data_IF_474413025169
#
_entry.id   IF_474413025169
#
_cell.length_a   1.000
_cell.length_b   1.000
_cell.length_c   1.000
_cell.angle_alpha   90.00
_cell.angle_beta   90.00
_cell.angle_gamma   90.00
#
_symmetry.space_group_name_H-M   'P 1'
#
loop_
_entity.id
_entity.type
_entity.pdbx_description
1 polymer ?
#
# COMPACT_ATOMS: atom_id res chain seq x y z
N UNK A 1 -65.40 23.61 -5.38
CA UNK A 1 -63.94 22.40 -5.59
C UNK A 1 -62.94 22.96 -5.31
N UNK A 2 -62.28 24.11 -4.64
CA UNK A 2 -61.39 24.94 -4.35
C UNK A 2 -60.84 24.24 -3.06
N UNK A 3 -61.48 24.58 -2.04
CA UNK A 3 -61.53 24.41 -0.28
C UNK A 3 -61.26 22.85 -0.32
N UNK A 4 -62.07 21.75 -0.45
CA UNK A 4 -61.62 20.36 -0.40
C UNK A 4 -60.86 19.39 -0.98
N UNK A 5 -60.36 20.17 -2.11
CA UNK A 5 -59.25 19.85 -2.50
C UNK A 5 -58.03 19.91 -1.74
N UNK A 6 -57.82 21.64 -1.50
CA UNK A 6 -56.81 21.93 -0.46
C UNK A 6 -56.46 21.24 1.06
N UNK A 7 -57.70 20.97 1.67
CA UNK A 7 -57.65 19.86 2.83
C UNK A 7 -56.87 18.15 2.34
N UNK A 8 -57.44 18.27 1.37
CA UNK A 8 -57.13 16.74 0.73
C UNK A 8 -55.90 16.51 1.04
N UNK A 9 -55.39 17.58 -0.20
CA UNK A 9 -53.92 17.86 0.18
C UNK A 9 -52.83 17.72 0.96
N UNK A 10 -53.33 19.06 1.90
CA UNK A 10 -53.11 18.95 3.21
C UNK A 10 -52.49 17.70 4.11
N UNK A 11 -53.60 16.77 3.89
CA UNK A 11 -54.08 15.56 4.94
C UNK A 11 -53.05 14.68 3.86
N UNK A 12 -52.63 14.69 2.91
CA UNK A 12 -51.83 13.70 2.19
C UNK A 12 -50.54 13.89 2.28
N UNK A 13 -49.96 16.05 2.35
CA UNK A 13 -48.85 15.94 2.55
C UNK A 13 -48.55 15.92 4.09
N UNK A 14 -49.71 15.95 5.39
CA UNK A 14 -49.27 15.51 6.42
C UNK A 14 -48.92 14.04 6.16
N UNK A 15 -49.39 13.00 6.29
CA UNK A 15 -49.22 11.89 6.19
C UNK A 15 -47.98 11.33 5.38
N UNK A 16 -47.74 12.06 4.28
CA UNK A 16 -46.18 11.70 3.80
C UNK A 16 -45.10 12.00 4.65
N UNK A 17 -45.19 12.91 5.06
CA UNK A 17 -43.96 13.70 6.06
C UNK A 17 -44.39 13.59 7.58
N UNK A 18 -45.57 12.94 8.16
CA UNK A 18 -45.49 12.59 9.31
C UNK A 18 -45.56 10.94 9.34
N UNK A 19 -45.14 10.38 8.85
CA UNK A 19 -45.10 9.15 8.54
C UNK A 19 -44.30 7.87 9.61
N UNK A 20 -45.17 7.27 11.02
CA UNK A 20 -44.49 6.77 12.01
C UNK A 20 -43.37 6.37 11.59
N UNK A 21 -42.09 6.28 12.52
CA UNK A 21 -41.06 5.67 12.05
C UNK A 21 -41.19 3.77 12.97
N UNK A 22 -40.29 3.02 12.79
CA UNK A 22 -39.76 1.94 13.47
C UNK A 22 -39.00 2.48 14.53
N UNK A 23 -38.75 1.87 15.60
CA UNK A 23 -37.48 1.80 16.78
C UNK A 23 -36.08 1.62 16.06
N UNK A 24 -35.10 2.25 16.41
CA UNK A 24 -33.74 1.73 16.00
C UNK A 24 -33.09 1.36 17.20
N UNK A 25 -33.42 1.52 18.86
CA UNK A 25 -32.88 1.01 19.60
C UNK A 25 -32.30 -0.17 19.96
N UNK A 26 -31.16 -0.62 20.17
CA UNK A 26 -30.29 -1.71 20.03
C UNK A 26 -30.13 -2.51 18.86
N UNK A 27 -30.62 -2.04 17.75
CA UNK A 27 -30.75 -2.17 16.61
C UNK A 27 -29.09 -1.53 15.41
N UNK A 28 -28.93 -0.40 15.65
CA UNK A 28 -28.17 0.63 15.13
C UNK A 28 -27.44 1.27 16.20
N UNK A 29 -26.13 1.65 16.48
CA UNK A 29 -25.47 2.35 16.81
C UNK A 29 -26.08 3.99 16.87
N UNK A 30 -25.62 4.87 18.00
CA UNK A 30 -25.91 6.00 17.47
C UNK A 30 -25.32 6.64 17.09
N UNK A 31 -25.21 7.93 16.60
CA UNK A 31 -24.61 8.78 16.07
C UNK A 31 -23.72 9.55 17.26
N UNK A 32 -22.36 9.61 17.31
CA UNK A 32 -21.99 10.69 19.12
C UNK A 32 -20.76 10.96 18.68
N UNK A 33 -20.23 12.16 18.84
CA UNK A 33 -18.92 12.18 18.42
C UNK A 33 -18.07 12.46 19.80
N UNK A 34 -16.61 12.80 19.29
CA UNK A 34 -15.78 12.78 21.03
C UNK A 34 -16.30 14.37 21.82
N UNK A 35 -16.67 14.13 22.73
CA UNK A 35 -16.88 15.04 24.02
C UNK A 35 -15.43 15.71 24.55
N UNK A 36 -15.18 17.14 23.69
CA UNK A 36 -13.89 17.85 24.23
C UNK A 36 -13.89 18.35 25.83
N UNK A 37 -15.02 18.39 26.17
CA UNK A 37 -15.52 18.58 27.85
C UNK A 37 -14.23 17.59 28.36
N UNK A 38 -14.36 16.49 28.04
CA UNK A 38 -13.39 15.20 28.91
C UNK A 38 -12.06 15.53 28.56
N UNK A 39 -11.30 16.33 27.84
CA UNK A 39 -10.23 17.14 27.49
C UNK A 39 -9.84 16.32 26.31
N UNK A 40 -8.46 16.18 25.70
CA UNK A 40 -7.34 15.86 24.30
C UNK A 40 -6.99 14.48 24.70
N UNK A 41 -8.13 13.70 24.08
CA UNK A 41 -7.52 11.94 24.22
C UNK A 41 -7.74 11.88 22.82
N UNK A 42 -6.63 11.18 22.14
CA UNK A 42 -6.79 11.16 20.86
C UNK A 42 -7.15 9.61 20.55
N UNK A 43 -6.59 8.72 20.94
CA UNK A 43 -7.08 7.44 21.62
C UNK A 43 -8.52 7.38 21.37
N UNK A 44 -8.96 7.95 22.44
CA UNK A 44 -11.02 8.40 22.52
C UNK A 44 -11.59 8.97 21.05
N UNK A 45 -10.65 10.23 20.70
CA UNK A 45 -11.18 10.64 19.53
C UNK A 45 -11.37 9.57 18.12
N UNK A 46 -10.13 9.00 18.10
CA UNK A 46 -10.32 8.29 17.33
C UNK A 46 -11.06 6.71 17.04
N UNK A 47 -11.16 6.49 18.25
CA UNK A 47 -12.34 5.45 18.78
C UNK A 47 -13.86 5.75 18.15
N UNK A 48 -13.93 7.38 18.63
CA UNK A 48 -15.23 7.35 18.38
C UNK A 48 -15.43 8.02 16.70
N UNK A 49 -14.51 8.09 15.99
CA UNK A 49 -14.76 7.80 14.27
C UNK A 49 -15.61 6.87 13.91
N UNK A 50 -15.83 5.74 14.27
CA UNK A 50 -17.12 4.84 14.02
C UNK A 50 -18.16 5.38 14.10
N UNK A 51 -18.36 6.07 15.61
CA UNK A 51 -19.43 6.37 15.36
C UNK A 51 -20.12 8.02 14.87
N UNK A 52 -18.96 8.73 14.68
CA UNK A 52 -18.89 10.32 14.40
C UNK A 52 -19.68 10.19 12.32
N UNK A 53 -19.80 9.79 11.75
CA UNK A 53 -20.54 9.32 10.37
C UNK A 53 -19.77 9.58 8.96
N UNK A 54 -20.37 9.32 8.20
CA UNK A 54 -19.95 9.65 6.79
C UNK A 54 -18.48 9.38 6.75
N UNK A 55 -17.38 9.58 6.13
CA UNK A 55 -15.53 9.36 6.21
C UNK A 55 -15.15 8.71 7.42
N UNK A 56 -15.68 9.47 8.22
CA UNK A 56 -14.72 9.01 9.73
C UNK A 56 -15.66 7.39 10.08
N UNK A 57 -16.73 7.29 10.15
CA UNK A 57 -17.01 5.78 9.79
C UNK A 57 -16.59 5.08 9.43
N UNK A 58 -16.29 5.22 8.28
CA UNK A 58 -15.10 4.51 7.08
C UNK A 58 -14.05 4.35 7.73
N UNK A 59 -13.33 5.10 8.21
CA UNK A 59 -11.87 5.30 8.98
C UNK A 59 -12.31 4.33 10.31
N UNK A 60 -13.00 4.59 10.82
CA UNK A 60 -13.49 3.55 12.00
C UNK A 60 -13.57 2.19 11.70
N UNK A 61 -14.33 1.61 11.05
CA UNK A 61 -14.65 0.68 10.46
C UNK A 61 -13.28 -0.29 9.46
N UNK A 62 -12.38 0.63 9.37
CA UNK A 62 -10.87 0.09 8.56
C UNK A 62 -10.28 0.05 9.89
N UNK A 63 -10.25 0.83 10.75
CA UNK A 63 -9.11 0.30 12.19
C UNK A 63 -9.75 -1.07 12.72
N UNK A 64 -11.18 -1.14 12.63
CA UNK A 64 -11.63 -2.00 13.18
C UNK A 64 -11.51 -4.06 11.96
N UNK A 65 -11.21 -3.85 11.05
CA UNK A 65 -10.94 -4.29 9.79
C UNK A 65 -9.27 -5.22 9.78
N UNK A 66 -8.75 -3.90 9.88
CA UNK A 66 -7.42 -4.38 9.94
C UNK A 66 -6.52 -5.29 11.93
N UNK A 67 -7.47 -4.60 12.72
CA UNK A 67 -7.30 -5.31 13.91
C UNK A 67 -7.73 -6.95 13.60
N UNK A 68 -8.77 -7.17 13.12
CA UNK A 68 -9.28 -8.52 13.16
C UNK A 68 -8.02 -9.56 12.33
N UNK A 69 -7.77 -8.35 11.21
CA UNK A 69 -6.47 -9.24 10.11
C UNK A 69 -5.43 -9.48 11.08
N UNK A 70 -4.91 -9.16 11.99
CA UNK A 70 -3.93 -9.10 12.49
C UNK A 70 -4.19 -9.78 13.86
N UNK A 71 -5.60 -9.81 14.37
CA UNK A 71 -6.04 -11.47 15.67
C UNK A 71 -5.77 -12.28 15.43
N UNK A 72 -7.08 -12.50 13.86
CA UNK A 72 -7.47 -13.67 13.46
C UNK A 72 -6.74 -14.86 13.05
N UNK A 73 -7.02 -15.88 13.45
CA UNK A 73 -6.36 -17.11 13.73
C UNK A 73 -7.52 -18.27 12.42
N UNK A 74 -6.84 -19.32 11.93
CA UNK A 74 -7.45 -20.39 11.56
C UNK A 74 -8.64 -21.01 12.68
N UNK A 75 -8.04 -20.99 13.90
CA UNK A 75 -8.59 -21.73 14.71
C UNK A 75 -9.87 -20.67 15.58
N UNK A 76 -10.42 -19.84 15.12
CA UNK A 76 -11.16 -18.68 15.34
C UNK A 76 -12.50 -19.30 14.22
N UNK A 77 -12.25 -20.04 13.11
CA UNK A 77 -12.97 -20.52 12.14
C UNK A 77 -13.27 -21.66 12.28
N UNK A 78 -14.77 -22.21 12.20
CA UNK A 78 -15.34 -23.33 12.51
C UNK A 78 -14.35 -24.59 11.32
N UNK A 79 -14.49 -25.65 11.55
CA UNK A 79 -13.76 -27.03 10.75
C UNK A 79 -14.81 -27.27 10.00
N UNK A 80 -14.86 -27.25 9.00
CA UNK A 80 -15.52 -27.59 7.33
C UNK A 80 -14.81 -29.17 7.07
N UNK A 81 -16.37 -29.84 6.22
CA UNK A 81 -15.66 -31.37 6.09
C UNK A 81 -14.59 -31.49 4.82
N UNK A 82 -14.17 -30.09 4.43
CA UNK A 82 -13.51 -29.93 3.37
C UNK A 82 -12.16 -29.93 3.74
N UNK A 83 -11.73 -29.28 5.10
CA UNK A 83 -10.64 -28.95 5.94
C UNK A 83 -9.81 -30.45 5.54
N UNK A 84 -8.29 -30.44 5.43
CA UNK A 84 -7.12 -31.48 5.38
C UNK A 84 -7.04 -32.02 6.49
N UNK A 85 -6.29 -32.75 6.69
CA UNK A 85 -5.68 -33.93 8.25
C UNK A 85 -5.32 -32.84 8.72
N UNK A 86 -4.16 -31.97 8.51
CA UNK A 86 -3.44 -31.24 9.31
C UNK A 86 -4.17 -29.63 9.88
N UNK A 87 -5.20 -29.40 8.64
CA UNK A 87 -5.80 -28.63 9.30
C UNK A 87 -6.73 -28.40 10.34
N UNK A 88 -7.20 -29.49 10.52
CA UNK A 88 -7.83 -30.26 12.04
C UNK A 88 -7.06 -30.14 12.97
N UNK A 89 -5.50 -30.52 12.92
CA UNK A 89 -5.17 -30.11 14.76
C UNK A 89 -4.99 -28.93 14.91
N UNK A 90 -5.10 -29.02 16.50
CA UNK A 90 -5.30 -27.47 16.54
C UNK A 90 -4.23 -26.73 16.67
N UNK A 91 -2.88 -27.00 16.93
CA UNK A 91 -1.80 -26.86 17.27
C UNK A 91 -1.20 -25.69 15.77
N UNK A 92 -1.57 -26.30 14.98
CA UNK A 92 -1.42 -26.20 13.32
C UNK A 92 -2.75 -24.81 13.13
N UNK A 93 -3.90 -25.01 13.91
CA UNK A 93 -4.81 -23.89 13.61
C UNK A 93 -4.20 -22.63 14.13
N UNK A 94 -4.25 -22.98 15.29
CA UNK A 94 -3.37 -21.59 15.89
C UNK A 94 -2.01 -20.87 15.51
N UNK A 95 -1.52 -21.81 14.91
CA UNK A 95 -0.16 -21.30 14.37
C UNK A 95 -0.61 -20.21 13.16
N UNK A 96 -1.61 -21.10 12.26
CA UNK A 96 -1.99 -20.13 11.11
C UNK A 96 -2.49 -18.85 11.27
N UNK A 97 -2.04 -18.01 10.75
CA UNK A 97 -2.38 -16.15 10.42
C UNK A 97 -3.07 -15.93 9.24
N UNK A 98 -3.39 -14.86 9.00
CA UNK A 98 -4.13 -13.81 7.82
C UNK A 98 -3.19 -13.29 7.37
N UNK A 99 -3.28 -13.83 5.65
CA UNK A 99 -1.76 -13.30 4.99
C UNK A 99 -1.77 -11.92 4.51
N UNK A 100 -1.89 -11.17 5.16
CA UNK A 100 -1.88 -9.80 4.44
C UNK A 100 -1.28 -9.48 3.35
N UNK A 101 -1.28 -8.61 2.47
CA UNK A 101 -0.86 -8.65 0.99
C UNK A 101 -1.20 -6.50 1.26
N UNK A 102 -0.08 -5.71 1.21
CA UNK A 102 0.00 -4.38 0.90
C UNK A 102 -0.04 -4.29 -0.50
N UNK A 103 -0.98 -3.37 -0.31
CA UNK A 103 -1.17 -2.81 -1.87
C UNK A 103 -0.53 -0.98 -1.16
N UNK A 104 0.23 -0.36 -2.15
CA UNK A 104 0.49 0.66 -2.21
C UNK A 104 0.99 1.31 -3.69
N UNK A 105 0.38 2.88 -4.12
CA UNK A 105 0.84 3.65 -5.33
C UNK A 105 2.16 4.30 -5.28
N UNK A 106 2.85 4.67 -5.68
CA UNK A 106 4.48 5.50 -5.87
C UNK A 106 4.48 6.48 -5.06
N UNK A 107 3.25 7.70 -5.52
CA UNK A 107 3.19 9.03 -4.49
C UNK A 107 3.16 8.48 -3.00
N UNK A 108 2.62 7.06 -2.28
CA UNK A 108 2.38 7.30 -1.42
C UNK A 108 4.17 6.80 -0.81
N UNK A 109 4.90 6.39 -1.17
CA UNK A 109 6.57 6.26 -1.67
C UNK A 109 7.24 7.73 -1.58
N UNK A 110 6.87 8.28 -2.35
CA UNK A 110 7.48 10.11 -2.65
C UNK A 110 6.87 10.49 -1.08
N UNK A 111 6.10 10.71 -0.65
CA UNK A 111 5.18 10.87 0.39
C UNK A 111 5.98 10.66 1.75
N UNK A 112 6.05 11.22 3.02
CA UNK A 112 6.15 9.87 4.33
C UNK A 112 5.63 8.96 4.64
N UNK A 113 4.54 8.69 3.96
CA UNK A 113 4.06 7.20 4.21
C UNK A 113 4.92 6.27 4.08
N UNK A 114 5.69 6.31 3.15
CA UNK A 114 7.16 5.30 2.96
C UNK A 114 7.38 4.75 4.32
N UNK A 115 7.77 5.87 5.61
CA UNK A 115 8.06 5.56 6.88
C UNK A 115 7.00 4.50 7.64
N UNK A 116 6.06 4.85 7.37
CA UNK A 116 5.29 3.83 7.83
C UNK A 116 4.97 2.57 7.07
N UNK A 117 5.20 2.56 5.78
CA UNK A 117 5.33 1.34 4.91
C UNK A 117 6.45 0.63 5.17
N UNK A 118 7.92 1.26 5.38
CA UNK A 118 9.03 0.81 6.35
C UNK A 118 8.69 0.03 7.02
N UNK A 119 8.29 0.57 8.26
CA UNK A 119 8.09 -0.06 9.69
C UNK A 119 7.11 -1.41 9.28
N UNK A 120 6.04 -1.09 9.03
CA UNK A 120 5.35 -2.23 8.70
C UNK A 120 6.22 -3.64 8.08
N UNK A 121 6.54 -3.27 6.91
CA UNK A 121 7.49 -4.45 6.59
C UNK A 121 9.02 -4.33 7.46
N UNK A 122 9.31 -3.57 8.05
CA UNK A 122 10.74 -3.75 8.80
C UNK A 122 10.00 -5.01 10.18
N UNK A 123 8.79 -4.83 10.55
CA UNK A 123 8.64 -5.80 11.50
C UNK A 123 7.68 -6.62 11.25
N UNK A 124 7.29 -7.29 10.08
CA UNK A 124 6.79 -8.51 9.46
C UNK A 124 5.70 -8.40 10.03
N UNK A 125 4.48 -7.46 9.66
CA UNK A 125 3.52 -6.97 9.46
C UNK A 125 2.91 -7.07 8.52
N UNK A 126 2.97 -7.40 7.25
CA UNK A 126 2.67 -7.79 6.37
C UNK A 126 3.21 -9.07 5.46
N UNK A 127 2.62 -9.57 4.48
CA UNK A 127 3.05 -11.08 4.10
C UNK A 127 3.97 -10.89 2.87
N UNK A 128 3.25 -9.84 1.93
CA UNK A 128 3.39 -9.40 0.63
C UNK A 128 3.02 -8.13 -0.15
N UNK A 129 4.32 -7.25 -0.66
CA UNK A 129 3.66 -6.02 -0.85
C UNK A 129 3.88 -5.85 -2.64
N UNK A 130 3.00 -5.16 -3.15
CA UNK A 130 2.81 -4.99 -4.41
C UNK A 130 2.46 -3.42 -4.55
N UNK A 131 3.78 -2.74 -5.07
CA UNK A 131 3.42 -1.61 -5.89
C UNK A 131 3.95 -1.50 -7.60
N UNK A 132 4.03 0.13 -7.90
CA UNK A 132 4.04 0.35 -9.03
C UNK A 132 5.75 0.85 -9.25
N UNK A 133 6.67 1.05 -10.26
CA UNK A 133 8.18 0.94 -10.53
C UNK A 133 8.38 2.49 -9.77
N UNK A 134 7.53 3.49 -9.52
CA UNK A 134 7.73 4.99 -8.76
C UNK A 134 7.67 4.25 -7.38
N UNK A 135 7.11 3.47 -7.04
CA UNK A 135 7.32 3.67 -5.21
C UNK A 135 8.37 2.24 -5.14
N UNK A 136 9.39 1.90 -6.01
CA UNK A 136 10.50 0.54 -5.80
C UNK A 136 11.92 1.89 -5.99
N UNK A 137 11.77 2.65 -7.16
CA UNK A 137 12.59 3.61 -7.33
C UNK A 137 12.94 4.62 -6.33
N UNK A 138 12.01 5.28 -5.96
CA UNK A 138 11.92 6.35 -5.04
C UNK A 138 12.33 6.22 -3.18
N UNK A 139 11.89 4.79 -3.63
CA UNK A 139 12.42 4.11 -1.82
C UNK A 139 13.94 4.42 -1.37
N UNK A 140 14.51 3.92 -3.38
CA UNK A 140 15.95 3.79 -3.28
C UNK A 140 16.76 5.06 -3.26
N UNK A 141 15.91 6.19 -4.11
CA UNK A 141 16.80 7.16 -4.12
C UNK A 141 16.28 8.29 -3.07
N UNK A 142 15.46 8.14 -2.25
CA UNK A 142 15.46 8.69 -0.59
C UNK A 142 16.68 7.79 -0.36
N UNK A 143 17.27 6.94 -0.20
CA UNK A 143 18.39 6.71 0.46
C UNK A 143 19.95 7.05 0.20
N UNK A 144 19.41 7.48 -1.35
CA UNK A 144 20.73 8.52 -1.64
C UNK A 144 20.86 9.91 -1.73
N UNK A 145 19.45 10.53 -1.56
CA UNK A 145 19.30 11.83 -1.99
C UNK A 145 17.63 12.42 -1.49
N UNK A 146 17.32 13.43 -0.65
CA UNK A 146 16.30 13.87 -0.21
C UNK A 146 15.16 14.54 -1.24
N UNK A 147 13.77 14.09 -0.90
CA UNK A 147 12.85 14.51 -1.35
C UNK A 147 12.24 16.28 -0.77
N UNK A 148 11.59 16.91 -1.29
CA UNK A 148 11.96 18.37 -0.72
C UNK A 148 10.08 18.42 -0.78
N UNK A 149 9.66 19.35 -0.14
CA UNK A 149 8.33 19.99 -0.17
C UNK A 149 8.57 21.33 -0.88
N UNK A 150 7.12 21.33 -2.00
CA UNK A 150 7.18 22.30 -2.74
C UNK A 150 5.60 22.74 -2.40
N UNK A 151 5.16 22.60 -3.81
CA UNK A 151 3.18 23.49 -3.71
C UNK A 151 2.96 22.58 -5.35
N UNK A 152 1.95 22.38 -5.11
CA UNK A 152 1.12 21.88 -6.75
C UNK A 152 0.82 23.19 -7.52
N UNK A 153 1.15 24.61 -7.10
CA UNK A 153 0.55 25.86 -8.28
C UNK A 153 1.98 25.65 -8.97
N UNK A 154 3.03 25.91 -8.43
CA UNK A 154 4.53 25.48 -8.95
C UNK A 154 4.04 25.42 -10.81
N UNK A 155 4.98 26.87 -11.50
CA UNK A 155 4.54 26.68 -12.93
C UNK A 155 5.80 25.50 -13.47
N UNK A 156 5.69 24.18 -14.16
CA UNK A 156 6.10 23.69 -14.33
C UNK A 156 7.65 24.19 -15.82
N UNK A 157 7.28 25.22 -16.25
CA UNK A 157 8.02 25.59 -17.43
C UNK A 157 9.56 25.89 -16.47
N UNK A 158 9.34 26.67 -15.61
CA UNK A 158 10.06 27.03 -14.26
C UNK A 158 11.14 26.04 -13.33
N UNK A 159 10.30 24.89 -13.22
CA UNK A 159 10.69 23.98 -12.92
C UNK A 159 11.52 22.92 -13.75
N UNK A 160 11.40 22.71 -14.76
CA UNK A 160 12.06 22.42 -15.75
C UNK A 160 13.48 23.02 -16.33
N UNK A 161 13.48 24.17 -16.04
CA UNK A 161 14.36 25.23 -16.27
C UNK A 161 15.76 25.13 -15.03
N UNK A 162 15.13 24.63 -13.78
CA UNK A 162 16.22 24.33 -13.28
C UNK A 162 16.28 22.95 -12.64
N UNK A 163 15.84 21.89 -13.71
CA UNK A 163 16.44 20.27 -13.16
C UNK A 163 15.02 20.31 -12.16
N UNK A 164 13.85 20.45 -11.79
CA UNK A 164 13.31 19.84 -10.77
C UNK A 164 11.96 19.38 -11.76
N UNK A 165 11.84 17.89 -10.38
CA UNK A 165 10.69 16.82 -10.79
C UNK A 165 9.69 17.64 -9.54
N UNK A 166 8.31 17.69 -10.16
CA UNK A 166 7.35 18.01 -9.61
C UNK A 166 6.65 16.42 -9.27
N UNK A 167 6.29 15.98 -7.88
CA UNK A 167 5.29 15.30 -7.48
C UNK A 167 4.23 15.69 -6.41
N UNK A 168 3.10 15.90 -7.55
CA UNK A 168 1.87 16.90 -6.15
C UNK A 168 2.63 18.22 -5.59
N UNK A 169 2.53 18.29 -4.37
CA UNK A 169 3.14 19.41 -3.88
C UNK A 169 4.52 19.08 -3.51
N UNK A 170 5.62 17.79 -4.23
CA UNK A 170 6.64 17.74 -3.68
C UNK A 170 7.86 18.27 -5.03
N UNK A 171 8.56 18.27 -4.34
CA UNK A 171 10.29 18.20 -5.77
C UNK A 171 11.10 17.06 -5.25
N UNK A 172 11.46 16.38 -6.33
CA UNK A 172 13.03 15.93 -6.63
C UNK A 172 13.66 16.35 -7.70
N UNK A 173 14.89 16.78 -7.00
CA UNK A 173 16.02 17.53 -7.67
C UNK A 173 16.57 16.46 -9.14
N UNK A 174 16.70 17.01 -9.96
CA UNK A 174 17.19 16.02 -11.16
C UNK A 174 18.87 15.11 -10.63
N UNK A 175 19.44 15.94 -10.04
CA UNK A 175 20.49 14.94 -9.42
C UNK A 175 20.14 13.94 -8.73
N UNK A 176 19.33 13.43 -8.24
CA UNK A 176 18.27 12.81 -7.34
C UNK A 176 18.68 11.35 -8.21
N UNK A 177 18.49 11.13 -9.48
CA UNK A 177 18.27 10.40 -10.58
C UNK A 177 19.71 10.41 -11.54
N UNK A 178 20.61 11.27 -11.24
CA UNK A 178 21.77 10.86 -11.80
C UNK A 178 22.75 10.13 -10.81
N UNK A 179 22.29 10.68 -9.22
CA UNK A 179 23.09 10.04 -8.09
C UNK A 179 22.33 8.11 -8.11
N UNK A 180 21.60 7.98 -8.73
CA UNK A 180 20.39 6.82 -9.15
C UNK A 180 21.23 6.05 -10.57
N UNK A 181 20.96 6.39 -10.80
CA UNK A 181 21.88 5.63 -12.32
C UNK A 181 23.36 5.15 -11.85
N UNK A 182 23.92 6.39 -11.44
CA UNK A 182 25.72 5.88 -10.82
C UNK A 182 25.66 4.60 -9.87
N UNK A 183 24.29 4.85 -9.13
CA UNK A 183 24.47 3.54 -8.55
C UNK A 183 23.96 2.12 -9.10
N UNK A 184 23.20 2.50 -9.83
CA UNK A 184 22.18 0.85 -10.08
C UNK A 184 22.88 0.57 -11.54
N UNK A 185 23.38 1.40 -12.06
CA UNK A 185 24.29 0.98 -13.71
C UNK A 185 25.22 -0.33 -13.54
N UNK A 186 25.67 -0.08 -12.26
CA UNK A 186 27.08 -1.37 -11.80
C UNK A 186 26.35 -2.56 -11.28
N UNK A 187 25.27 -2.27 -10.89
CA UNK A 187 24.09 -3.38 -10.18
C UNK A 187 23.63 -4.22 -11.76
N UNK A 188 23.07 -3.41 -12.57
CA UNK A 188 22.98 -3.96 -13.69
C UNK A 188 23.81 -4.73 -14.36
N UNK A 189 25.09 -4.17 -14.82
CA UNK A 189 26.26 -4.92 -15.24
C UNK A 189 26.33 -6.35 -14.38
N UNK A 190 26.16 -6.88 -13.16
CA UNK A 190 26.94 -7.62 -12.22
C UNK A 190 25.31 -8.73 -12.86
N UNK A 191 24.13 -7.97 -12.34
CA UNK A 191 23.20 -9.14 -13.04
C UNK A 191 22.79 -9.43 -14.47
N UNK A 192 23.44 -8.54 -15.08
CA UNK A 192 23.74 -9.75 -16.87
C UNK A 192 24.67 -10.50 -16.96
N UNK A 193 25.71 -10.56 -16.04
CA UNK A 193 26.88 -10.96 -16.17
C UNK A 193 26.53 -12.75 -15.37
N UNK A 194 25.52 -12.50 -13.93
CA UNK A 194 25.05 -13.20 -13.64
C UNK A 194 24.08 -14.22 -14.13
N UNK A 195 23.41 -13.49 -15.56
CA UNK A 195 22.14 -14.35 -15.99
C UNK A 195 23.05 -14.92 -17.49
N UNK A 196 24.00 -14.00 -18.06
CA UNK A 196 25.41 -14.84 -18.94
C UNK A 196 25.82 -16.08 -18.29
N UNK A 197 26.57 -16.15 -17.06
CA UNK A 197 27.70 -16.89 -16.49
C UNK A 197 27.03 -17.56 -16.09
N UNK A 198 25.79 -17.60 -14.95
CA UNK A 198 25.20 -18.14 -13.84
C UNK A 198 23.55 -18.81 -14.64
N UNK A 199 23.08 -18.77 -15.53
CA UNK A 199 21.59 -18.70 -16.06
C UNK A 199 20.61 -18.29 -15.28
N UNK A 200 21.19 -17.12 -14.38
CA UNK A 200 20.21 -16.21 -13.50
C UNK A 200 18.81 -15.59 -14.53
N UNK A 201 17.59 -16.36 -14.19
CA UNK A 201 16.77 -15.89 -14.61
C UNK A 201 16.01 -14.78 -13.23
N UNK A 202 15.96 -13.25 -14.14
CA UNK A 202 15.17 -11.91 -13.29
C UNK A 202 13.95 -12.21 -13.61
N UNK A 203 13.30 -11.88 -12.45
CA UNK A 203 12.15 -11.44 -12.78
C UNK A 203 12.20 -9.99 -11.43
N UNK A 204 11.10 -9.30 -11.85
CA UNK A 204 10.73 -8.53 -11.10
C UNK A 204 10.91 -8.26 -9.85
N UNK A 205 10.29 -9.41 -9.07
CA UNK A 205 10.65 -9.46 -7.70
C UNK A 205 11.76 -9.61 -6.95
N UNK A 206 12.72 -10.60 -7.92
CA UNK A 206 13.76 -11.26 -8.39
C UNK A 206 14.77 -9.62 -8.17
N UNK A 207 15.05 -8.92 -8.91
CA UNK A 207 15.23 -7.96 -9.31
C UNK A 207 14.99 -6.87 -7.90
N UNK A 208 13.87 -6.34 -7.63
CA UNK A 208 13.79 -5.48 -6.75
C UNK A 208 14.48 -6.60 -5.45
N UNK A 209 13.83 -7.30 -4.90
CA UNK A 209 14.76 -8.13 -3.58
C UNK A 209 16.92 -7.96 -3.85
N UNK A 210 17.32 -8.30 -4.84
CA UNK A 210 18.65 -7.82 -5.26
C UNK A 210 18.85 -6.39 -4.80
N UNK A 211 17.78 -5.28 -5.46
CA UNK A 211 17.96 -3.84 -5.31
C UNK A 211 18.11 -3.83 -3.68
N UNK A 212 17.07 -4.12 -3.02
CA UNK A 212 16.71 -3.69 -1.49
C UNK A 212 17.80 -4.71 -0.60
N UNK A 213 18.98 -5.58 -1.94
CA UNK A 213 19.85 -5.84 -0.94
C UNK A 213 21.38 -4.99 -1.23
N UNK A 214 21.65 -4.49 -2.64
CA UNK A 214 22.59 -3.77 -2.51
C UNK A 214 22.37 -2.36 -1.83
N UNK A 215 21.16 -1.65 -1.90
CA UNK A 215 20.78 -0.58 -0.83
C UNK A 215 21.69 -0.71 0.26
N UNK A 216 21.24 -1.42 0.58
CA UNK A 216 21.95 -1.78 2.25
C UNK A 216 21.67 -0.48 3.48
N UNK A 217 20.43 -0.07 3.81
CA UNK A 217 19.74 1.30 4.19
C UNK A 217 18.68 0.69 4.87
N UNK A 218 18.58 0.68 6.30
CA UNK A 218 17.86 0.03 7.35
C UNK A 218 16.72 1.79 7.34
N UNK A 219 16.95 2.93 5.94
CA UNK A 219 16.04 3.54 6.21
C UNK A 219 14.75 3.23 4.44
N UNK A 220 15.28 2.00 3.80
CA UNK A 220 14.93 1.50 2.93
C UNK A 220 13.80 0.72 3.28
N UNK A 221 12.62 0.29 2.71
CA UNK A 221 11.70 -0.47 2.55
C UNK A 221 12.00 -2.00 2.36
N UNK A 222 12.26 -1.80 1.08
CA UNK A 222 13.04 -2.59 -0.23
C UNK A 222 14.03 -3.65 0.88
N UNK A 223 14.78 -2.75 1.84
CA UNK A 223 15.83 -3.70 2.50
C UNK A 223 15.26 -4.08 3.12
N UNK A 224 14.28 -3.88 4.16
CA UNK A 224 13.56 -4.76 5.36
C UNK A 224 13.04 -5.91 4.18
N UNK A 225 12.25 -5.54 3.23
CA UNK A 225 11.28 -6.75 2.60
C UNK A 225 12.56 -7.91 1.76
N UNK A 226 14.16 -7.22 1.62
CA UNK A 226 14.46 -8.43 1.00
C UNK A 226 14.81 -8.66 2.89
N UNK A 227 15.48 -8.30 3.71
CA UNK A 227 15.76 -9.03 5.24
C UNK A 227 14.65 -10.13 5.36
N UNK A 228 13.70 -9.79 5.41
CA UNK A 228 12.63 -10.41 5.76
C UNK A 228 11.53 -11.32 4.97
N UNK A 229 12.52 -11.72 3.99
CA UNK A 229 12.09 -12.28 2.82
C UNK A 229 10.47 -12.59 2.39
N UNK A 230 10.20 -11.14 2.65
CA UNK A 230 8.76 -10.37 1.66
C UNK A 230 8.67 -10.03 0.65
N UNK A 231 7.85 -11.16 -0.35
CA UNK A 231 8.30 -10.43 -1.83
C UNK A 231 7.51 -9.65 -2.34
N UNK A 232 8.04 -8.74 -2.90
CA UNK A 232 7.56 -7.35 -3.80
C UNK A 232 7.89 -6.96 -5.17
N UNK A 233 6.20 -7.14 -5.56
CA UNK A 233 5.93 -7.45 -6.89
C UNK A 233 5.67 -6.27 -7.57
N UNK A 234 6.07 -5.67 -8.86
CA UNK A 234 5.64 -4.95 -9.48
C UNK A 234 5.47 -5.32 -10.84
N UNK A 235 3.99 -5.01 -11.55
CA UNK A 235 3.96 -5.93 -12.87
C UNK A 235 4.05 -4.67 -13.75
N UNK A 236 4.54 -3.39 -13.65
CA UNK A 236 5.14 -2.61 -14.69
C UNK A 236 6.13 -1.49 -14.44
N UNK A 237 7.28 -2.68 -14.24
CA UNK A 237 8.31 -2.69 -13.43
C UNK A 237 9.40 -1.52 -14.72
N UNK A 238 8.89 -1.07 -15.67
CA UNK A 238 10.03 -0.63 -16.73
C UNK A 238 8.99 0.99 -16.52
N UNK A 239 7.74 1.05 -15.86
CA UNK A 239 7.22 2.74 -15.74
C UNK A 239 7.55 3.26 -14.69
N UNK A 240 8.99 3.79 -15.18
CA UNK A 240 9.54 5.20 -14.13
C UNK A 240 11.26 5.33 -14.59
N UNK A 241 11.53 5.92 -13.26
CA UNK A 241 13.54 5.99 -13.94
C UNK A 241 13.91 4.52 -13.86
N UNK A 242 13.96 3.56 -13.21
CA UNK A 242 14.00 2.08 -13.05
C UNK A 242 14.14 1.27 -14.86
N UNK A 243 12.98 2.20 -15.48
CA UNK A 243 12.75 1.73 -16.79
C UNK A 243 13.91 2.41 -17.45
N UNK A 244 14.08 3.40 -17.41
CA UNK A 244 15.37 4.50 -18.39
C UNK A 244 16.62 4.06 -18.03
N UNK A 245 16.62 3.49 -16.62
CA UNK A 245 17.99 3.01 -16.57
C UNK A 245 18.21 1.51 -17.05
N UNK A 246 16.74 0.75 -16.99
CA UNK A 246 17.03 -0.37 -18.30
C UNK A 246 17.14 -0.38 -19.63
N UNK A 247 16.69 0.52 -20.17
CA UNK A 247 16.55 1.31 -21.28
C UNK A 247 17.80 1.41 -21.92
N UNK A 248 19.13 2.91 -21.10
CA UNK A 248 20.19 3.27 -21.25
C UNK A 248 21.58 1.99 -20.96
N UNK A 249 21.26 1.27 -19.93
CA UNK A 249 22.27 -0.34 -20.03
C UNK A 249 22.13 -0.70 -21.21
N UNK A 250 21.06 -1.16 -21.44
CA UNK A 250 21.04 -2.03 -22.95
C UNK A 250 21.72 -1.25 -24.35
N UNK A 251 21.81 -0.13 -24.26
CA UNK A 251 22.18 0.34 -25.38
C UNK A 251 24.12 0.06 -25.55
N UNK A 252 24.36 -0.13 -23.92
CA UNK A 252 26.13 -0.24 -23.54
C UNK A 252 26.18 -1.48 -23.70
N UNK A 253 25.02 -1.94 -22.97
CA UNK A 253 25.97 -3.90 -22.33
C UNK A 253 24.13 -4.68 -22.76
N UNK A 254 24.17 -4.52 -24.21
CA UNK A 254 22.74 -5.80 -24.42
C UNK A 254 22.09 -6.83 -23.61
N UNK A 255 20.90 -7.17 -23.57
CA UNK A 255 20.98 -8.56 -23.04
C UNK A 255 20.18 -8.88 -21.96
N UNK A 256 20.19 -7.96 -20.90
CA UNK A 256 19.64 -7.99 -19.57
C UNK A 256 17.87 -8.11 -19.94
N UNK A 257 17.60 -9.31 -19.24
CA UNK A 257 16.31 -9.51 -19.44
C UNK A 257 15.84 -9.88 -18.42
N UNK A 258 14.56 -9.15 -18.35
CA UNK A 258 13.25 -9.39 -16.69
C UNK A 258 12.24 -9.74 -17.52
N UNK A 259 11.99 -11.35 -16.96
CA UNK A 259 10.83 -11.80 -17.49
C UNK A 259 9.72 -11.58 -16.29
N UNK A 260 8.15 -10.70 -16.83
CA UNK A 260 7.23 -11.01 -16.28
C UNK A 260 6.60 -11.89 -15.40
N UNK A 261 6.31 -12.61 -16.25
CA UNK A 261 5.36 -13.82 -16.66
C UNK A 261 5.48 -14.48 -15.55
N UNK A 262 7.09 -15.20 -14.95
CA UNK A 262 7.21 -16.18 -13.91
C UNK A 262 7.23 -15.25 -12.53
N UNK A 263 7.19 -14.26 -12.79
CA UNK A 263 7.03 -13.21 -11.66
C UNK A 263 5.77 -12.53 -11.06
N UNK A 264 4.91 -13.56 -11.55
CA UNK A 264 3.25 -14.00 -11.27
C UNK A 264 3.24 -15.00 -10.39
N UNK A 265 4.16 -15.62 -10.34
CA UNK A 265 3.83 -16.98 -9.33
C UNK A 265 3.90 -16.76 -8.55
N UNK A 266 3.04 -16.68 -7.18
CA UNK A 266 3.58 -16.25 -5.55
C UNK A 266 3.86 -18.20 -5.36
N UNK A 267 5.31 -18.03 -5.35
CA UNK A 267 5.58 -19.48 -5.16
C UNK A 267 5.05 -20.45 -4.39
N UNK A 268 4.31 -21.92 -5.05
CA UNK A 268 3.75 -22.77 -3.98
C UNK A 268 4.34 -23.39 -2.73
N UNK A 269 5.55 -22.54 -1.89
CA UNK A 269 5.51 -22.37 -1.02
C UNK A 269 4.63 -22.23 -0.09
N UNK A 270 3.77 -21.14 -0.30
CA UNK A 270 2.71 -20.29 0.37
C UNK A 270 1.40 -21.22 0.24
N UNK A 271 1.04 -22.02 0.93
CA UNK A 271 -0.38 -22.96 1.13
C UNK A 271 -1.08 -21.26 1.27
N UNK A 272 -2.11 -21.36 -0.34
CA UNK A 272 -3.14 -20.51 0.19
C UNK A 272 -4.20 -20.91 0.52
N UNK A 273 -4.28 -21.19 2.45
CA UNK A 273 -5.37 -21.35 2.88
C UNK A 273 -5.64 -20.44 3.65
#
# INVERSE_FOLDING_TARGET
MGEGMKESLMASVHSTVFKESETLEGMCMKIEGYDFNGGVDYHRLLKSMVSTGFQASNLGDAIEVVNQMLDWRLSDEAITEDCGEEERDQAYRESVRCKVFLGFTSNLVSSGVRDTIRYLVQHHMVDVVVTTAGGIEEDLIKCLAPTYKGDFSLPGALLRSKGLNRIGNLLVPNDNYCKFEDWIIPIFDQMLREQKEENVLWTPSRLIARLGKEINDERSYLYWAYKNNIPVFCPGLTDGSLGDMLYFHSFRSPGLIVDVVQGQALGSSTHCT
#
